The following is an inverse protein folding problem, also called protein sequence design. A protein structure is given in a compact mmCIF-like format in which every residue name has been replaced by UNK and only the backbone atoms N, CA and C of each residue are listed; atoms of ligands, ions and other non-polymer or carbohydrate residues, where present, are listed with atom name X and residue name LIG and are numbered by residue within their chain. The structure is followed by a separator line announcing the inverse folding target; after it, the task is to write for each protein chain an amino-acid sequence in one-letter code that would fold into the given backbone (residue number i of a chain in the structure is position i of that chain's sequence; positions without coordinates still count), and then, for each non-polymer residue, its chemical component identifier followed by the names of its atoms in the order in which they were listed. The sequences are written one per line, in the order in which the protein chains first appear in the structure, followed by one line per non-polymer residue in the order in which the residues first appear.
data_IF_308809754217
#
_entry.id   IF_308809754217
#
_cell.length_a   1.000
_cell.length_b   1.000
_cell.length_c   1.000
_cell.angle_alpha   90.00
_cell.angle_beta   90.00
_cell.angle_gamma   90.00
#
_symmetry.space_group_name_H-M   'P 1'
#
loop_
_entity.id
_entity.type
_entity.pdbx_description
1 polymer ?
#
# COMPACT_ATOMS: atom_id res chain seq x y z
N UNK A 1 -9.67 -12.71 -7.09
CA UNK A 1 -9.17 -11.71 -8.11
C UNK A 1 -10.44 -10.99 -8.47
N UNK A 2 -11.46 -11.68 -8.56
CA UNK A 2 -12.90 -10.55 -8.74
C UNK A 2 -13.07 -10.08 -7.85
N UNK A 3 -13.19 -10.00 -6.56
CA UNK A 3 -13.54 -9.10 -5.42
C UNK A 3 -12.98 -7.49 -5.41
N UNK A 4 -11.46 -7.77 -5.65
CA UNK A 4 -11.34 -6.55 -5.51
C UNK A 4 -11.44 -5.02 -6.84
N UNK A 5 -11.95 -6.05 -8.32
CA UNK A 5 -12.78 -5.38 -9.36
C UNK A 5 -13.48 -5.02 -8.83
N UNK A 6 -14.87 -5.21 -7.67
CA UNK A 6 -15.53 -4.85 -7.72
C UNK A 6 -16.08 -3.82 -6.93
N UNK A 7 -14.65 -2.97 -6.32
CA UNK A 7 -14.47 -2.15 -5.03
C UNK A 7 -14.33 -0.83 -5.78
N UNK A 8 -13.56 -0.60 -6.72
CA UNK A 8 -13.36 0.20 -7.74
C UNK A 8 -14.54 0.78 -8.36
N UNK A 9 -15.84 -0.14 -8.95
CA UNK A 9 -16.86 0.23 -9.21
C UNK A 9 -18.01 0.96 -8.38
N UNK A 10 -17.60 0.88 -7.34
CA UNK A 10 -18.71 1.34 -5.82
C UNK A 10 -18.43 2.65 -5.11
N UNK A 11 -17.09 3.31 -6.03
CA UNK A 11 -17.15 4.53 -5.54
C UNK A 11 -16.05 5.17 -4.42
N UNK A 12 -14.66 4.17 -5.40
CA UNK A 12 -13.11 4.29 -4.47
C UNK A 12 -12.59 3.68 -3.69
N UNK A 13 -11.46 3.59 -3.12
CA UNK A 13 -10.55 3.19 -2.60
C UNK A 13 -10.72 3.37 -1.05
N UNK A 14 -11.77 2.72 -0.28
CA UNK A 14 -12.38 3.27 1.24
C UNK A 14 -11.61 2.28 2.14
N UNK A 15 -11.87 2.38 3.38
CA UNK A 15 -10.77 1.65 4.45
C UNK A 15 -11.32 0.06 4.47
N UNK A 16 -13.14 0.03 4.16
CA UNK A 16 -13.12 -1.67 4.06
C UNK A 16 -12.83 -2.37 3.02
N UNK A 17 -12.60 -1.73 1.87
CA UNK A 17 -12.18 -2.26 1.24
C UNK A 17 -10.80 -2.88 1.10
N UNK A 18 -10.02 -1.66 1.53
CA UNK A 18 -8.73 -2.27 1.86
C UNK A 18 -8.31 -2.98 2.88
N UNK A 19 -9.32 -2.99 4.16
CA UNK A 19 -9.06 -4.10 4.99
C UNK A 19 -9.71 -5.63 4.62
N UNK A 20 -10.40 -5.71 3.76
CA UNK A 20 -10.70 -6.92 2.86
C UNK A 20 -9.83 -7.43 2.36
N UNK A 21 -9.13 -6.60 1.45
CA UNK A 21 -8.27 -7.09 0.49
C UNK A 21 -6.69 -7.46 1.50
N UNK A 22 -6.33 -6.91 2.30
CA UNK A 22 -5.40 -6.69 3.40
C UNK A 22 -5.63 -8.35 3.82
N UNK A 23 -6.57 -8.66 4.29
CA UNK A 23 -6.86 -10.07 4.79
C UNK A 23 -6.65 -11.13 3.51
N UNK A 24 -7.16 -10.99 2.48
CA UNK A 24 -7.00 -11.69 1.16
C UNK A 24 -5.29 -12.26 0.97
N UNK A 25 -4.90 -11.08 1.19
CA UNK A 25 -3.11 -11.11 0.61
C UNK A 25 -2.42 -12.29 1.93
N UNK A 26 -2.99 -11.63 3.25
CA UNK A 26 -2.40 -12.48 4.48
C UNK A 26 -2.69 -14.00 3.77
N UNK A 27 -4.32 -14.30 3.76
CA UNK A 27 -3.75 -15.72 3.30
C UNK A 27 -3.16 -16.21 1.94
N UNK A 28 -2.88 -14.87 0.76
CA UNK A 28 -1.88 -15.56 -0.61
C UNK A 28 -0.39 -15.85 0.39
N UNK A 29 -0.08 -14.81 1.19
CA UNK A 29 1.79 -14.78 1.82
C UNK A 29 1.57 -15.81 2.61
N UNK A 30 0.80 -16.76 3.23
CA UNK A 30 0.62 -17.90 4.39
C UNK A 30 0.45 -18.81 3.64
N UNK A 31 -0.31 -19.39 2.80
CA UNK A 31 -0.22 -20.29 1.27
C UNK A 31 1.35 -20.29 0.33
N UNK A 32 2.26 -18.56 0.38
CA UNK A 32 3.63 -19.02 -0.34
C UNK A 32 4.31 -19.27 0.73
N UNK A 33 4.36 -19.01 2.13
CA UNK A 33 5.17 -19.59 3.26
C UNK A 33 5.02 -21.02 3.05
N UNK A 34 3.80 -21.58 3.19
CA UNK A 34 3.30 -23.08 3.63
C UNK A 34 3.58 -23.70 1.88
N UNK A 35 4.37 -23.20 0.92
CA UNK A 35 4.18 -23.92 -0.12
C UNK A 35 3.35 -24.44 -1.14
N UNK A 36 1.55 -24.24 -0.44
CA UNK A 36 0.59 -24.12 -1.06
C UNK A 36 0.18 -23.34 -2.23
N UNK A 37 1.25 -22.13 -2.06
CA UNK A 37 1.07 -21.65 -3.87
C UNK A 37 2.82 -21.18 -4.02
N UNK A 38 2.84 -21.73 -5.51
CA UNK A 38 3.84 -21.81 -6.34
C UNK A 38 3.88 -20.98 -7.49
N UNK A 39 4.95 -20.66 -8.25
CA UNK A 39 5.22 -19.62 -9.63
C UNK A 39 6.37 -20.25 -9.55
N UNK A 40 6.28 -19.89 -11.60
CA UNK A 40 8.07 -20.34 -11.78
C UNK A 40 9.07 -19.24 -11.60
N UNK A 41 9.96 -18.89 -11.38
CA UNK A 41 10.81 -17.83 -10.90
C UNK A 41 10.21 -16.66 -12.80
N UNK A 42 10.50 -17.29 -14.18
CA UNK A 42 9.99 -16.22 -14.69
C UNK A 42 8.34 -15.93 -15.38
N UNK A 43 7.80 -16.33 -14.66
CA UNK A 43 6.24 -16.37 -14.65
C UNK A 43 5.58 -15.44 -13.61
N UNK A 44 6.30 -15.33 -12.09
CA UNK A 44 6.48 -13.72 -11.60
C UNK A 44 6.90 -12.91 -12.15
N UNK A 45 7.59 -12.56 -13.04
CA UNK A 45 8.05 -11.60 -13.37
C UNK A 45 7.02 -10.71 -13.60
N UNK A 46 6.01 -10.77 -14.51
CA UNK A 46 5.26 -9.43 -15.04
C UNK A 46 4.52 -9.43 -13.97
N UNK A 47 4.31 -10.17 -12.80
CA UNK A 47 3.47 -9.75 -11.97
C UNK A 47 4.14 -8.65 -10.49
N UNK A 48 5.36 -9.49 -10.48
CA UNK A 48 6.14 -8.27 -9.54
C UNK A 48 6.25 -6.96 -10.53
N UNK A 49 6.85 -7.32 -11.91
CA UNK A 49 6.68 -5.68 -12.47
C UNK A 49 5.35 -4.87 -11.73
N UNK A 50 4.27 -5.52 -12.06
CA UNK A 50 2.83 -4.66 -12.26
C UNK A 50 2.85 -4.06 -10.36
N UNK A 51 3.49 -5.02 -9.73
CA UNK A 51 2.96 -4.92 -7.92
C UNK A 51 3.89 -3.64 -7.84
N UNK A 52 5.31 -3.84 -8.16
CA UNK A 52 6.33 -2.78 -8.13
C UNK A 52 5.66 -1.38 -8.54
N UNK A 53 5.69 -1.68 -9.91
CA UNK A 53 4.98 0.01 -10.90
C UNK A 53 3.88 0.77 -9.72
N UNK A 54 2.79 -0.33 -9.27
CA UNK A 54 2.09 -0.01 -8.16
C UNK A 54 2.30 0.49 -6.81
N UNK A 55 3.30 0.18 -6.77
CA UNK A 55 4.67 0.71 -5.04
C UNK A 55 4.71 1.98 -5.47
N UNK A 56 5.46 1.91 -6.79
CA UNK A 56 6.17 3.35 -6.80
C UNK A 56 4.81 4.36 -6.89
N UNK A 57 3.74 4.25 -7.79
CA UNK A 57 2.25 4.87 -7.92
C UNK A 57 1.99 5.52 -6.79
N UNK A 58 1.58 4.36 -5.86
CA UNK A 58 1.22 5.04 -4.15
C UNK A 58 2.42 6.03 -3.86
N UNK A 59 3.82 5.62 -3.78
CA UNK A 59 4.71 6.39 -2.80
C UNK A 59 4.61 7.55 -3.71
N UNK A 60 4.28 8.01 -5.06
CA UNK A 60 4.33 9.23 -5.97
C UNK A 60 2.87 9.83 -5.24
N UNK A 61 2.05 8.98 -4.75
CA UNK A 61 0.67 9.68 -4.59
C UNK A 61 0.25 9.94 -3.09
N UNK A 62 1.27 9.42 -2.48
CA UNK A 62 1.78 9.77 -0.69
C UNK A 62 2.56 11.30 -0.33
N UNK A 63 3.49 10.97 -1.29
CA UNK A 63 3.84 12.23 -1.49
C UNK A 63 3.48 13.99 -1.82
N UNK A 64 2.06 13.36 -2.90
CA UNK A 64 1.47 14.46 -3.85
C UNK A 64 0.12 14.89 -2.39
N UNK A 65 -0.21 13.88 -1.73
CA UNK A 65 -1.00 13.81 -0.79
C UNK A 65 -0.58 14.56 1.03
N UNK A 66 0.75 14.70 1.11
CA UNK A 66 1.38 15.57 2.16
C UNK A 66 0.90 16.80 2.66
N UNK A 67 0.34 17.37 1.49
CA UNK A 67 0.01 18.22 1.67
C UNK A 67 -1.34 19.06 2.67
N UNK A 68 -2.20 17.82 1.82
CA UNK A 68 -3.57 17.65 2.82
C UNK A 68 -3.73 17.86 4.13
N UNK A 69 -2.06 17.20 4.90
CA UNK A 69 -2.34 17.20 5.90
C UNK A 69 -1.71 18.64 6.67
N UNK A 70 -1.88 19.70 6.43
CA UNK A 70 -1.98 20.38 6.38
C UNK A 70 -3.58 21.64 6.48
N UNK A 71 -3.72 22.31 7.45
CA UNK A 71 -5.19 23.06 7.69
C UNK A 71 -5.29 23.77 6.67
N UNK A 72 -6.14 23.69 5.73
CA UNK A 72 -6.28 25.13 4.88
C UNK A 72 -6.84 26.31 5.51
N UNK A 73 -6.03 27.30 5.14
CA UNK A 73 -6.55 29.08 5.17
C UNK A 73 -8.07 29.33 4.73
N UNK A 74 -8.87 28.52 5.44
CA UNK A 74 -10.00 29.33 4.61
C UNK A 74 -10.69 30.50 5.58
N UNK A 75 -9.86 31.53 5.60
CA UNK A 75 -10.16 32.80 6.63
C UNK A 75 -10.29 32.75 8.29
N UNK A 76 -10.13 33.59 8.46
CA UNK A 76 -9.94 33.21 10.45
C UNK A 76 -11.02 33.63 10.90
N UNK A 77 -12.71 33.27 10.65
CA UNK A 77 -13.57 33.43 11.27
C UNK A 77 -14.05 32.24 11.86
N UNK A 78 -14.79 31.59 12.45
CA UNK A 78 -15.12 30.79 13.71
C UNK A 78 -15.83 29.15 12.38
N UNK A 79 -16.02 29.48 11.51
CA UNK A 79 -16.52 28.78 10.41
C UNK A 79 -15.61 27.95 10.07
N UNK A 80 -14.63 29.18 9.51
CA UNK A 80 -13.76 28.50 8.28
C UNK A 80 -12.45 27.99 8.90
N UNK A 81 -12.44 27.81 10.36
CA UNK A 81 -11.38 27.05 11.12
C UNK A 81 -11.97 25.83 11.67
N UNK A 82 -13.45 25.94 11.54
CA UNK A 82 -13.84 24.55 11.77
C UNK A 82 -13.80 23.44 10.18
N UNK A 83 -13.83 24.60 9.09
CA UNK A 83 -13.98 23.69 8.30
C UNK A 83 -12.51 23.54 7.87
N UNK A 84 -11.96 23.54 7.89
CA UNK A 84 -10.22 23.76 8.25
C UNK A 84 -9.65 22.02 8.64
N UNK A 85 -10.22 22.60 10.28
CA UNK A 85 -10.19 21.12 10.81
C UNK A 85 -10.50 20.07 10.40
N UNK A 86 -11.90 20.04 9.86
CA UNK A 86 -12.10 18.93 9.31
C UNK A 86 -12.08 18.47 8.20
N UNK A 87 -11.28 19.05 7.51
CA UNK A 87 -10.67 19.02 5.86
C UNK A 87 -9.21 17.84 6.28
N UNK A 88 -8.33 18.54 7.55
CA UNK A 88 -7.53 18.26 7.69
C UNK A 88 -7.59 16.93 8.29
N UNK A 89 -8.86 16.62 9.42
CA UNK A 89 -8.85 15.40 9.61
C UNK A 89 -9.74 14.24 8.87
N UNK A 90 -10.39 14.61 7.69
CA UNK A 90 -10.64 13.75 6.43
C UNK A 90 -9.28 13.25 6.02
N UNK A 91 -8.13 14.37 5.62
CA UNK A 91 -6.71 13.98 4.94
C UNK A 91 -6.11 12.97 5.77
N UNK A 92 -5.75 13.56 6.71
CA UNK A 92 -4.47 13.10 7.64
C UNK A 92 -4.80 12.56 9.25
N UNK A 93 -5.95 13.12 9.54
CA UNK A 93 -5.58 12.64 11.62
C UNK A 93 -6.84 11.84 12.01
N UNK A 94 -7.62 11.11 10.76
CA UNK A 94 -7.92 10.29 11.59
C UNK A 94 -7.82 8.42 10.54
N UNK A 95 -8.41 7.40 11.42
CA UNK A 95 -7.89 6.33 10.88
C UNK A 95 -8.62 5.68 9.99
N UNK A 96 -9.45 6.12 9.33
CA UNK A 96 -10.14 6.37 7.87
C UNK A 96 -9.87 7.50 7.19
N UNK A 97 -8.66 8.67 7.53
CA UNK A 97 -8.14 9.23 6.36
C UNK A 97 -7.56 8.77 5.11
N UNK A 98 -7.36 9.43 4.25
CA UNK A 98 -6.94 9.62 2.71
C UNK A 98 -5.91 8.72 2.87
N UNK A 99 -5.02 9.40 4.29
CA UNK A 99 -3.42 9.23 4.46
C UNK A 99 -3.26 7.90 4.54
N UNK A 100 -3.79 7.53 6.05
CA UNK A 100 -4.27 6.15 6.41
C UNK A 100 -4.62 5.31 5.54
N UNK A 101 -5.55 5.24 4.84
CA UNK A 101 -6.30 4.42 3.47
C UNK A 101 -4.77 3.86 2.90
N UNK A 102 -4.19 5.35 2.57
CA UNK A 102 -3.16 4.56 1.24
C UNK A 102 -2.28 4.20 1.96
N UNK A 103 -1.61 4.37 2.68
CA UNK A 103 -0.78 3.90 3.90
C UNK A 103 -1.13 2.35 4.07
N UNK A 104 -2.37 1.60 4.31
CA UNK A 104 -2.71 0.35 4.48
C UNK A 104 -2.40 -0.19 3.09
N UNK A 105 -2.79 0.83 1.88
CA UNK A 105 -2.86 -0.24 0.71
C UNK A 105 -1.81 -0.67 0.14
N UNK A 106 -0.79 0.61 0.74
CA UNK A 106 0.62 0.28 -0.01
C UNK A 106 1.22 -0.60 1.01
N UNK A 107 0.93 -1.09 2.11
CA UNK A 107 1.27 -2.33 2.75
C UNK A 107 0.78 -3.81 2.40
N UNK A 108 -0.39 -3.59 2.01
CA UNK A 108 -1.18 -4.34 0.74
C UNK A 108 -0.63 -5.07 -0.52
N UNK A 109 0.44 -3.76 -1.17
CA UNK A 109 1.46 -4.28 -2.20
C UNK A 109 2.49 -4.93 -1.84
N UNK A 110 2.93 -4.12 -0.91
CA UNK A 110 4.34 -4.40 -0.39
C UNK A 110 4.20 -6.56 -0.28
N UNK A 111 3.06 -6.70 0.83
CA UNK A 111 2.82 -8.14 1.61
C UNK A 111 2.26 -8.83 0.15
N UNK A 112 1.99 -8.18 -1.12
CA UNK A 112 1.82 -8.87 -2.48
C UNK A 112 3.36 -9.63 -2.99
N UNK A 113 3.90 -8.12 -2.72
CA UNK A 113 5.33 -8.21 -3.51
C UNK A 113 6.25 -9.82 -2.79
N UNK A 114 6.02 -9.87 -1.55
CA UNK A 114 6.54 -10.47 -0.56
C UNK A 114 5.97 -12.39 -1.14
N UNK A 115 4.66 -12.27 -1.06
CA UNK A 115 4.09 -13.48 -1.46
C UNK A 115 4.75 -13.85 -3.19
N UNK A 116 4.48 -13.16 -3.66
CA UNK A 116 5.00 -13.31 -4.86
C UNK A 116 6.77 -13.99 -5.03
N UNK A 117 7.59 -13.12 -4.41
CA UNK A 117 8.64 -13.84 -3.78
C UNK A 117 8.66 -14.85 -3.62
N UNK A 118 8.27 -15.31 -2.35
CA UNK A 118 8.55 -16.53 -1.56
C UNK A 118 7.88 -17.73 -2.68
N UNK A 119 6.93 -17.63 -3.14
CA UNK A 119 6.00 -18.34 -4.30
C UNK A 119 7.06 -18.59 -5.35
N UNK A 120 7.83 -17.95 -5.49
CA UNK A 120 8.82 -18.21 -6.65
C UNK A 120 10.09 -18.99 -6.02
N UNK A 121 10.51 -18.55 -4.92
CA UNK A 121 12.07 -19.20 -4.24
C UNK A 121 12.95 -17.93 -4.60
N UNK A 122 12.13 -16.77 -4.90
CA UNK A 122 13.08 -15.37 -4.83
C UNK A 122 13.15 -14.77 -3.81
N UNK A 123 12.77 -15.11 -2.67
CA UNK A 123 12.84 -13.96 -1.93
C UNK A 123 14.05 -14.06 -0.25
N UNK A 124 14.74 -15.15 -0.45
CA UNK A 124 16.26 -14.99 0.14
C UNK A 124 16.99 -14.42 -0.27
N UNK A 125 17.02 -14.26 -1.62
CA UNK A 125 18.01 -13.79 -2.49
C UNK A 125 17.92 -11.98 -2.36
N UNK A 126 16.42 -12.05 -2.47
CA UNK A 126 16.03 -10.36 -2.30
C UNK A 126 16.29 -9.81 -0.89
N UNK A 127 16.32 -10.56 -0.17
CA UNK A 127 16.49 -9.88 1.22
C UNK A 127 18.15 -10.05 1.47
N UNK A 128 18.96 -10.79 0.69
CA UNK A 128 20.21 -10.78 1.14
C UNK A 128 20.74 -9.79 0.37
N UNK A 129 20.07 -9.36 -0.92
CA UNK A 129 20.67 -7.93 -1.60
C UNK A 129 20.28 -6.81 -0.74
N UNK A 130 18.94 -6.77 -0.25
CA UNK A 130 18.74 -5.54 0.90
C UNK A 130 19.71 -5.49 1.74
N UNK A 131 19.76 -6.74 2.47
CA UNK A 131 20.93 -6.15 3.59
C UNK A 131 22.46 -5.59 3.21
N UNK A 132 22.96 -6.24 2.05
CA UNK A 132 23.95 -5.67 1.77
C UNK A 132 23.81 -4.38 1.41
N UNK A 133 22.94 -3.90 0.78
CA UNK A 133 22.76 -2.46 0.50
C UNK A 133 22.95 -1.54 1.32
N UNK A 134 21.91 -1.78 3.18
CA UNK A 134 21.98 -1.13 3.76
C UNK A 134 23.13 -0.84 4.25
N UNK A 135 24.26 -2.21 4.82
CA UNK A 135 25.80 -2.01 4.84
C UNK A 135 26.46 -0.83 4.17
N UNK A 136 26.22 -1.03 2.81
CA UNK A 136 27.20 -0.24 2.20
C UNK A 136 26.67 1.10 2.36
N UNK A 137 25.40 1.81 3.05
CA UNK A 137 25.12 2.59 2.87
C UNK A 137 25.66 3.62 4.28
N UNK A 138 25.68 2.55 5.06
CA UNK A 138 26.64 2.78 6.46
C UNK A 138 27.64 2.98 6.89
N UNK A 139 28.69 2.46 5.64
CA UNK A 139 30.13 2.61 5.44
C UNK A 139 30.35 3.92 4.67
#
# INVERSE_FOLDING_TARGET
MGAAAGYVAAGGLNAAAVAQVSAETQKLVSAAKSGGFKITAEGVKPLLKAVRDMGAELTRLERQTIRLSEAPQLGDHPYGRTVAAHDQKGAAQSANSASAVLGKFKQVVLDTEEALLRASGQYKKKEDETVEALDRLKN
#
